data_IF_838208578297
#
_entry.id   IF_838208578297
#
_cell.length_a   1.000
_cell.length_b   1.000
_cell.length_c   1.000
_cell.angle_alpha   90.00
_cell.angle_beta   90.00
_cell.angle_gamma   90.00
#
_symmetry.space_group_name_H-M   'P 1'
#
loop_
_entity.id
_entity.type
_entity.pdbx_description
1 polymer ?
#
# COMPACT_ATOMS: atom_id res chain seq x y z
N UNK A 1 -22.77 29.03 -15.72
CA UNK A 1 -23.10 27.93 -15.26
C UNK A 1 -22.76 26.85 -15.54
N UNK A 2 -21.45 25.58 -15.73
CA UNK A 2 -20.88 24.64 -15.90
C UNK A 2 -19.90 25.04 -17.08
N UNK A 3 -18.69 24.60 -16.43
CA UNK A 3 -17.16 24.31 -16.58
C UNK A 3 -16.20 23.96 -15.87
N UNK A 4 -16.86 23.02 -14.90
CA UNK A 4 -16.11 21.84 -14.14
C UNK A 4 -16.24 20.53 -13.84
N UNK A 5 -16.55 19.88 -15.17
CA UNK A 5 -16.77 18.44 -14.94
C UNK A 5 -15.76 17.82 -16.00
N UNK A 6 -15.20 18.37 -16.47
CA UNK A 6 -13.92 17.57 -17.46
C UNK A 6 -12.61 17.49 -17.17
N UNK A 7 -12.27 17.52 -16.00
CA UNK A 7 -10.74 17.57 -15.94
C UNK A 7 -10.41 15.97 -14.81
N UNK A 8 -11.66 15.79 -13.95
CA UNK A 8 -10.95 14.52 -13.00
C UNK A 8 -11.84 12.92 -13.77
N UNK A 9 -12.40 13.11 -14.90
CA UNK A 9 -12.26 11.47 -15.69
C UNK A 9 -11.29 11.44 -16.11
N UNK A 10 -9.85 11.19 -16.21
CA UNK A 10 -8.79 11.46 -16.70
C UNK A 10 -7.54 10.35 -15.48
N UNK A 11 -8.41 10.55 -14.14
CA UNK A 11 -6.98 10.28 -13.14
C UNK A 11 -7.79 8.62 -12.89
N UNK A 12 -8.97 7.96 -12.93
CA UNK A 12 -9.37 7.33 -13.47
C UNK A 12 -9.14 6.01 -14.29
N UNK A 13 -8.56 6.67 -15.11
CA UNK A 13 -8.02 5.73 -16.79
C UNK A 13 -6.75 5.28 -16.61
N UNK A 14 -5.86 6.53 -15.63
CA UNK A 14 -4.22 6.06 -15.83
C UNK A 14 -4.13 4.56 -14.94
N UNK A 15 -4.78 4.05 -14.42
CA UNK A 15 -4.59 2.92 -14.05
C UNK A 15 -5.01 1.98 -15.32
N UNK A 16 -5.58 2.24 -16.22
CA UNK A 16 -6.23 1.29 -17.56
C UNK A 16 -4.95 0.74 -18.92
N UNK A 17 -3.94 0.64 -18.43
CA UNK A 17 -2.86 0.26 -19.89
C UNK A 17 -2.00 -0.83 -19.03
N UNK A 18 -2.76 -1.96 -19.16
CA UNK A 18 -1.90 -3.36 -19.79
C UNK A 18 -2.77 -4.21 -20.45
N UNK A 19 -2.15 -4.49 -22.08
CA UNK A 19 -3.09 -4.84 -22.86
C UNK A 19 -2.97 -6.62 -22.91
N UNK A 20 -4.42 -6.89 -23.01
CA UNK A 20 -4.90 -7.80 -24.09
C UNK A 20 -3.99 -9.03 -24.04
N UNK A 21 -4.34 -10.35 -24.07
CA UNK A 21 -4.88 -11.73 -24.87
C UNK A 21 -4.39 -12.94 -24.34
N UNK A 22 -5.50 -13.73 -23.97
CA UNK A 22 -6.48 -14.78 -24.77
C UNK A 22 -7.33 -15.44 -24.49
N UNK A 23 -7.36 -16.10 -25.13
CA UNK A 23 -9.25 -17.01 -25.46
C UNK A 23 -9.80 -18.00 -24.37
N UNK A 24 -10.88 -17.76 -24.12
CA UNK A 24 -11.68 -19.25 -23.23
C UNK A 24 -11.79 -19.94 -24.42
N UNK A 25 -10.85 -21.09 -24.26
CA UNK A 25 -11.69 -22.55 -24.58
C UNK A 25 -11.85 -23.62 -23.08
N UNK A 26 -12.95 -24.13 -23.23
CA UNK A 26 -13.56 -25.13 -22.51
C UNK A 26 -13.01 -26.41 -22.44
N UNK A 27 -12.44 -26.63 -21.13
CA UNK A 27 -11.26 -28.14 -21.55
C UNK A 27 -12.33 -29.74 -21.00
N UNK A 28 -11.94 -30.51 -21.18
CA UNK A 28 -12.62 -31.85 -20.81
C UNK A 28 -11.37 -32.27 -19.77
N UNK A 29 -11.81 -33.07 -18.99
CA UNK A 29 -11.43 -33.73 -17.87
C UNK A 29 -10.71 -35.21 -18.55
N UNK A 30 -9.38 -35.12 -18.70
CA UNK A 30 -8.25 -35.86 -18.83
C UNK A 30 -7.84 -36.64 -17.50
N UNK A 31 -7.76 -38.23 -17.16
CA UNK A 31 -7.22 -38.50 -16.04
C UNK A 31 -5.41 -37.67 -16.04
N UNK A 32 -4.60 -37.72 -14.80
CA UNK A 32 -3.42 -37.10 -14.93
C UNK A 32 -2.13 -38.13 -15.67
N UNK A 33 -1.69 -37.75 -16.26
CA UNK A 33 -0.47 -38.36 -16.88
C UNK A 33 0.64 -38.49 -16.06
N UNK A 34 1.38 -39.68 -15.60
CA UNK A 34 2.43 -40.44 -15.18
C UNK A 34 3.45 -39.81 -16.23
N UNK A 35 4.34 -38.58 -16.21
CA UNK A 35 5.40 -37.89 -16.60
C UNK A 35 6.06 -38.27 -14.86
N UNK A 36 7.42 -38.23 -15.03
CA UNK A 36 8.95 -37.79 -14.40
C UNK A 36 9.61 -36.53 -15.71
N UNK A 37 9.10 -35.49 -14.33
CA UNK A 37 9.76 -33.99 -15.34
C UNK A 37 11.00 -34.18 -15.75
N UNK A 38 11.49 -33.66 -16.88
CA UNK A 38 12.61 -33.83 -17.63
C UNK A 38 13.65 -32.34 -16.91
N UNK A 39 14.29 -33.11 -16.68
CA UNK A 39 16.19 -31.58 -16.14
C UNK A 39 15.81 -30.82 -17.30
N UNK A 40 15.46 -29.97 -17.24
CA UNK A 40 15.60 -28.83 -17.71
C UNK A 40 16.63 -27.25 -17.00
N UNK A 41 17.94 -27.98 -17.87
CA UNK A 41 18.47 -26.34 -17.01
C UNK A 41 17.59 -24.90 -17.00
N UNK A 42 17.66 -24.47 -15.67
CA UNK A 42 17.17 -22.89 -15.46
C UNK A 42 17.38 -21.78 -16.82
N UNK A 43 16.80 -21.36 -17.64
CA UNK A 43 17.21 -20.29 -18.80
C UNK A 43 17.57 -19.37 -17.33
N UNK A 44 18.83 -19.16 -17.94
CA UNK A 44 19.39 -17.57 -17.68
C UNK A 44 18.80 -16.66 -18.31
N UNK A 45 17.84 -16.03 -18.09
CA UNK A 45 17.26 -14.56 -18.55
C UNK A 45 18.51 -13.40 -17.86
N UNK A 46 18.97 -12.67 -18.54
CA UNK A 46 19.30 -11.56 -18.36
C UNK A 46 18.66 -10.04 -17.72
N UNK A 47 18.70 -9.87 -16.54
CA UNK A 47 17.76 -9.10 -16.04
C UNK A 47 17.90 -7.76 -17.04
N UNK A 48 16.48 -7.42 -17.44
CA UNK A 48 16.66 -6.35 -18.39
C UNK A 48 17.90 -4.99 -17.69
N UNK A 49 18.52 -4.95 -18.16
CA UNK A 49 19.23 -3.21 -17.95
C UNK A 49 18.53 -2.30 -18.05
N UNK A 50 17.69 -1.85 -17.48
CA UNK A 50 16.90 -0.16 -17.56
C UNK A 50 18.18 0.37 -16.69
N UNK A 51 19.05 1.25 -17.58
CA UNK A 51 19.90 2.57 -16.80
C UNK A 51 18.90 2.91 -15.66
N UNK A 52 19.64 2.91 -14.53
CA UNK A 52 18.88 3.47 -13.61
C UNK A 52 18.51 5.08 -13.98
N UNK A 53 18.03 6.00 -13.40
CA UNK A 53 17.54 7.64 -13.87
C UNK A 53 18.83 7.72 -13.19
N UNK A 54 20.01 9.03 -14.00
CA UNK A 54 20.83 9.45 -13.04
C UNK A 54 20.10 10.77 -12.48
N UNK A 55 19.06 10.47 -11.79
CA UNK A 55 18.75 11.95 -10.91
C UNK A 55 19.69 12.27 -9.69
N UNK A 56 20.96 13.45 -10.18
CA UNK A 56 21.84 13.45 -8.93
C UNK A 56 21.11 13.69 -8.04
N UNK A 57 21.48 12.94 -6.70
CA UNK A 57 20.71 12.90 -5.33
C UNK A 57 21.06 14.03 -5.13
N UNK A 58 19.66 15.12 -4.80
CA UNK A 58 20.32 16.72 -4.17
C UNK A 58 21.26 16.04 -3.07
N UNK A 59 22.25 16.82 -2.76
CA UNK A 59 23.17 17.21 -1.81
C UNK A 59 22.69 18.32 -0.86
N UNK A 60 20.76 17.62 -0.07
CA UNK A 60 20.48 18.25 0.87
C UNK A 60 20.88 17.54 1.95
N UNK A 61 21.90 18.31 3.10
CA UNK A 61 22.17 18.06 4.49
C UNK A 61 20.86 18.09 4.84
N UNK A 62 20.74 16.68 5.23
CA UNK A 62 19.30 16.40 6.03
C UNK A 62 19.62 16.93 7.12
N UNK A 63 18.53 18.44 7.88
CA UNK A 63 18.67 18.71 8.67
C UNK A 63 18.42 18.27 10.10
N UNK A 64 19.75 18.09 10.93
CA UNK A 64 19.41 17.40 12.07
C UNK A 64 18.44 17.66 12.77
N UNK A 65 17.61 17.98 12.75
CA UNK A 65 16.13 18.08 12.63
C UNK A 65 15.85 18.64 14.41
N UNK A 66 15.66 19.78 14.30
CA UNK A 66 15.17 20.38 15.97
C UNK A 66 13.53 20.25 15.74
N UNK A 67 13.10 19.31 15.53
CA UNK A 67 11.89 18.80 15.01
C UNK A 67 10.59 19.73 15.56
N UNK A 68 10.93 20.25 16.36
CA UNK A 68 9.75 21.06 17.51
C UNK A 68 9.60 19.75 18.86
N UNK A 69 9.10 20.21 20.09
CA UNK A 69 8.90 19.13 21.12
C UNK A 69 7.59 18.30 20.50
N UNK A 70 7.60 16.85 19.93
CA UNK A 70 6.64 16.14 19.69
C UNK A 70 5.31 16.22 20.94
N UNK A 71 4.41 16.62 19.74
CA UNK A 71 3.06 17.03 19.90
C UNK A 71 2.69 15.83 21.47
N UNK A 72 1.63 16.20 22.22
CA UNK A 72 1.41 15.53 23.70
C UNK A 72 0.79 14.00 23.06
N UNK A 73 1.33 13.05 23.56
CA UNK A 73 0.85 12.03 23.65
C UNK A 73 -0.70 11.55 23.72
N UNK A 74 -1.35 10.97 22.40
CA UNK A 74 -2.70 11.02 23.31
C UNK A 74 -2.73 9.76 24.72
N UNK A 75 -3.25 9.63 25.08
CA UNK A 75 -4.23 8.49 26.16
C UNK A 75 -3.96 7.50 25.57
N UNK A 76 -3.25 6.47 25.34
CA UNK A 76 -3.47 5.36 24.65
C UNK A 76 -2.59 4.61 23.97
N UNK A 77 -2.48 3.05 23.66
CA UNK A 77 -1.47 2.54 22.55
C UNK A 77 -1.57 3.27 21.17
N UNK A 78 -0.35 3.73 20.89
CA UNK A 78 -0.60 4.40 19.17
C UNK A 78 -1.55 3.72 18.35
N UNK A 79 -2.07 4.12 17.60
CA UNK A 79 -3.16 3.62 16.48
C UNK A 79 -4.32 3.41 17.38
N UNK A 80 -4.53 3.41 18.64
CA UNK A 80 -6.13 3.07 19.48
C UNK A 80 -6.83 4.24 19.47
N UNK A 81 -6.52 5.72 19.00
CA UNK A 81 -7.32 6.89 18.95
C UNK A 81 -7.75 6.80 17.51
N UNK A 82 -7.88 6.16 16.60
CA UNK A 82 -8.69 5.77 15.51
C UNK A 82 -10.01 5.89 15.54
N UNK A 83 -10.81 7.21 15.01
CA UNK A 83 -11.93 7.07 14.81
C UNK A 83 -12.65 6.83 13.55
N UNK A 84 -13.34 5.97 13.56
CA UNK A 84 -13.86 4.54 12.86
C UNK A 84 -15.22 5.28 12.07
N UNK A 85 -14.99 5.79 10.56
CA UNK A 85 -16.42 5.65 9.69
C UNK A 85 -16.75 4.28 9.18
N UNK A 86 -18.00 3.95 9.31
CA UNK A 86 -18.44 2.75 9.19
C UNK A 86 -18.64 2.25 7.91
N UNK A 87 -18.72 1.28 7.16
CA UNK A 87 -19.02 1.05 5.93
C UNK A 87 -19.90 -0.20 5.84
N UNK A 88 -20.93 -0.06 5.47
CA UNK A 88 -22.04 -1.28 5.41
C UNK A 88 -21.94 -1.88 4.45
N UNK A 89 -22.36 -2.97 4.14
CA UNK A 89 -21.96 -3.89 2.73
C UNK A 89 -23.16 -3.44 1.83
N UNK A 90 -23.07 -2.62 0.35
CA UNK A 90 -23.40 -2.28 -0.27
C UNK A 90 -24.26 -3.45 -1.25
N UNK A 91 -24.31 -4.63 -1.22
CA UNK A 91 -24.49 -5.83 -1.74
C UNK A 91 -24.85 -7.05 -1.05
N UNK A 92 -24.85 -7.87 -1.68
CA UNK A 92 -25.15 -9.52 -0.97
C UNK A 92 -24.22 -10.43 -1.20
N UNK A 93 -23.40 -10.25 -2.32
CA UNK A 93 -22.33 -11.31 -3.33
C UNK A 93 -21.24 -11.77 -2.33
N UNK A 94 -21.09 -12.96 -2.65
CA UNK A 94 -19.75 -14.21 -1.92
C UNK A 94 -19.75 -14.94 -2.96
N UNK A 95 -18.55 -15.64 -3.02
CA UNK A 95 -18.55 -16.78 -3.60
C UNK A 95 -17.29 -17.49 -2.32
N UNK A 96 -17.47 -19.03 -2.64
CA UNK A 96 -16.90 -19.93 -2.21
C UNK A 96 -15.40 -19.43 -2.25
N UNK A 97 -14.68 -19.61 -3.58
CA UNK A 97 -13.48 -19.51 -4.10
C UNK A 97 -13.10 -18.18 -3.12
N UNK A 98 -13.70 -17.37 -2.69
CA UNK A 98 -12.95 -15.41 -2.05
C UNK A 98 -12.30 -15.43 -0.97
N UNK A 99 -12.84 -16.50 0.00
CA UNK A 99 -12.62 -16.31 0.86
C UNK A 99 -12.93 -14.95 2.22
N UNK A 100 -13.26 -14.79 3.28
CA UNK A 100 -13.77 -14.05 4.22
C UNK A 100 -13.24 -12.27 3.89
N UNK A 101 -12.10 -12.44 3.41
CA UNK A 101 -11.54 -10.71 3.40
C UNK A 101 -11.91 -10.37 2.05
N UNK A 102 -11.91 -10.98 0.88
CA UNK A 102 -12.90 -10.66 -0.55
C UNK A 102 -13.69 -10.77 -0.55
N UNK A 103 -14.42 -11.01 0.49
CA UNK A 103 -16.48 -11.44 0.58
C UNK A 103 -16.24 -10.07 1.42
N UNK A 104 -15.80 -9.64 2.19
CA UNK A 104 -16.29 -8.81 3.10
C UNK A 104 -15.63 -7.12 2.06
N UNK A 105 -14.67 -6.89 1.56
CA UNK A 105 -14.25 -5.87 0.21
C UNK A 105 -15.53 -6.43 -1.14
N UNK A 106 -15.74 -7.14 -1.32
CA UNK A 106 -17.00 -7.48 -2.75
C UNK A 106 -18.24 -6.65 -2.30
N UNK A 107 -18.26 -6.98 -0.75
CA UNK A 107 -19.73 -6.99 -0.46
C UNK A 107 -19.65 -5.14 -0.10
N UNK A 108 -19.24 -4.45 0.06
CA UNK A 108 -18.49 -2.54 0.04
C UNK A 108 -18.41 -2.74 -1.12
N UNK A 109 -18.25 -3.20 -2.56
CA UNK A 109 -17.61 -2.18 -4.17
C UNK A 109 -19.00 -1.45 -3.92
N UNK A 110 -18.09 -0.28 -4.82
CA UNK A 110 -19.24 0.50 -4.98
C UNK A 110 -20.47 0.15 -6.59
N UNK A 111 -21.52 0.28 -6.42
CA UNK A 111 -22.35 0.08 -7.45
C UNK A 111 -21.89 0.16 -8.98
N UNK A 112 -21.32 1.59 -8.85
CA UNK A 112 -21.08 1.99 -10.50
C UNK A 112 -19.36 1.28 -10.63
N UNK A 113 -18.81 0.26 -9.79
CA UNK A 113 -17.37 -0.43 -9.85
C UNK A 113 -17.50 -1.75 -10.70
N UNK A 114 -17.41 -1.67 -12.05
CA UNK A 114 -17.70 -2.78 -12.89
C UNK A 114 -16.33 -3.26 -13.52
N UNK A 115 -15.49 -3.43 -13.42
CA UNK A 115 -14.02 -3.86 -13.28
C UNK A 115 -13.99 -5.12 -12.86
N UNK A 116 -13.07 -5.80 -13.98
CA UNK A 116 -12.59 -7.64 -13.62
C UNK A 116 -11.11 -7.24 -13.65
N UNK A 117 -10.47 -8.13 -12.65
CA UNK A 117 -9.10 -8.29 -12.48
C UNK A 117 -8.23 -9.68 -12.65
N UNK A 118 -7.43 -9.76 -13.31
CA UNK A 118 -6.71 -11.46 -13.37
C UNK A 118 -6.80 -12.09 -12.10
N UNK A 119 -6.88 -12.04 -10.91
CA UNK A 119 -6.67 -12.63 -9.33
C UNK A 119 -7.34 -11.84 -8.78
N UNK A 120 -7.53 -12.33 -7.35
CA UNK A 120 -8.26 -12.21 -6.32
C UNK A 120 -7.90 -11.35 -5.61
N UNK A 121 -6.00 -11.07 -5.57
CA UNK A 121 -5.71 -10.35 -4.74
C UNK A 121 -5.81 -8.93 -5.71
N UNK A 122 -5.57 -8.97 -6.45
CA UNK A 122 -5.43 -7.35 -7.68
C UNK A 122 -7.01 -6.95 -7.04
N UNK A 123 -7.95 -8.12 -7.78
CA UNK A 123 -9.29 -7.15 -6.98
C UNK A 123 -9.38 -6.77 -6.16
N UNK A 124 -8.91 -7.32 -4.69
CA UNK A 124 -9.10 -7.08 -3.51
C UNK A 124 -8.28 -5.12 -3.68
N UNK A 125 -7.15 -5.05 -4.30
CA UNK A 125 -6.20 -4.03 -4.18
C UNK A 125 -6.92 -2.67 -5.22
N UNK A 126 -7.84 -2.94 -6.12
CA UNK A 126 -8.47 -2.36 -6.93
C UNK A 126 -9.72 -1.72 -6.16
N UNK A 127 -10.48 -2.87 -5.83
CA UNK A 127 -11.65 -2.54 -5.27
C UNK A 127 -11.46 -1.78 -3.75
N UNK A 128 -9.85 -1.84 -3.62
CA UNK A 128 -10.08 -0.88 -2.11
C UNK A 128 -10.08 0.69 -2.69
N UNK A 129 -9.12 0.86 -3.59
CA UNK A 129 -9.31 2.13 -4.01
C UNK A 129 -10.80 2.68 -4.58
N UNK A 130 -11.76 2.19 -5.41
CA UNK A 130 -12.43 2.05 -5.47
C UNK A 130 -14.06 2.80 -3.99
N UNK A 131 -13.31 1.91 -2.91
CA UNK A 131 -14.04 2.07 -2.07
C UNK A 131 -13.82 3.46 -1.61
N UNK A 132 -12.15 3.79 -0.94
CA UNK A 132 -11.57 4.61 -1.00
C UNK A 132 -12.02 6.15 -1.58
N UNK A 133 -12.06 5.80 -3.02
CA UNK A 133 -12.65 6.83 -3.71
C UNK A 133 -14.46 6.99 -3.54
N UNK A 134 -15.07 6.28 -3.02
CA UNK A 134 -16.60 6.57 -2.55
C UNK A 134 -17.06 7.43 -1.50
N UNK A 135 -15.88 7.01 -0.32
CA UNK A 135 -15.29 7.32 0.83
C UNK A 135 -15.39 9.34 0.78
N UNK A 136 -14.44 8.87 -0.17
CA UNK A 136 -13.39 10.65 -0.80
C UNK A 136 -14.64 11.45 -0.97
N UNK A 137 -15.37 10.98 -1.98
CA UNK A 137 -16.99 11.60 -2.62
C UNK A 137 -17.52 12.02 -1.19
N UNK A 138 -18.10 11.17 -0.66
CA UNK A 138 -18.76 11.39 0.18
C UNK A 138 -18.18 12.22 1.67
N UNK A 139 -17.22 12.24 1.94
CA UNK A 139 -16.59 13.22 2.94
C UNK A 139 -16.43 14.52 1.93
N UNK A 140 -16.01 14.78 1.00
CA UNK A 140 -15.59 16.06 -0.09
C UNK A 140 -16.94 16.99 -0.14
N UNK A 141 -18.30 16.35 -0.28
CA UNK A 141 -19.20 17.69 0.41
C UNK A 141 -19.15 18.28 1.07
N UNK A 142 -18.37 17.94 2.10
CA UNK A 142 -18.28 19.11 3.36
C UNK A 142 -16.80 19.86 3.32
N UNK A 143 -15.24 19.04 2.86
CA UNK A 143 -14.27 19.27 2.70
C UNK A 143 -13.35 18.39 1.38
N UNK A 144 -12.72 19.43 0.58
CA UNK A 144 -12.47 18.85 -0.80
C UNK A 144 -11.16 18.36 -0.81
N UNK A 145 -10.47 18.41 0.47
CA UNK A 145 -9.01 17.56 0.27
C UNK A 145 -8.89 16.75 1.63
N UNK A 146 -9.89 15.37 1.32
CA UNK A 146 -9.85 13.91 1.73
C UNK A 146 -9.74 13.16 1.29
N UNK A 147 -9.27 12.16 2.13
CA UNK A 147 -9.09 10.59 1.49
C UNK A 147 -9.75 9.31 2.51
N UNK A 148 -10.49 8.36 1.92
CA UNK A 148 -10.93 7.09 3.02
C UNK A 148 -9.64 6.25 2.70
N UNK A 149 -9.74 5.59 3.65
CA UNK A 149 -9.08 4.15 3.94
C UNK A 149 -10.03 2.90 4.27
N UNK A 150 -10.49 2.33 3.36
CA UNK A 150 -11.02 0.96 4.08
C UNK A 150 -10.43 0.12 4.47
N UNK A 151 -10.60 -0.25 5.89
CA UNK A 151 -9.83 -1.21 6.73
C UNK A 151 -10.27 -2.73 6.66
N UNK A 152 -11.30 -3.01 6.16
CA UNK A 152 -11.86 -4.53 5.77
C UNK A 152 -12.54 -4.13 7.83
N UNK A 153 -13.89 -5.00 7.84
CA UNK A 153 -14.66 -5.25 8.56
C UNK A 153 -15.71 -4.26 8.81
N UNK A 154 -15.58 -3.57 7.59
CA UNK A 154 -17.12 -2.49 7.32
C UNK A 154 -16.19 -1.29 8.21
N UNK A 155 -15.20 -0.97 8.22
CA UNK A 155 -15.21 0.01 8.89
C UNK A 155 -13.54 1.21 7.76
N UNK A 156 -13.21 2.22 7.92
CA UNK A 156 -12.84 2.93 6.79
C UNK A 156 -12.45 4.62 7.82
N UNK A 157 -11.34 4.84 7.76
CA UNK A 157 -11.00 6.11 8.64
C UNK A 157 -10.76 6.97 7.44
N UNK A 158 -11.28 8.15 7.77
CA UNK A 158 -11.09 9.76 6.87
C UNK A 158 -10.79 10.55 7.38
N UNK A 159 -9.41 10.78 6.27
CA UNK A 159 -7.91 11.59 6.32
C UNK A 159 -8.14 13.07 6.08
N UNK A 160 -7.60 14.37 6.50
CA UNK A 160 -7.37 15.20 5.50
C UNK A 160 -5.84 14.90 4.94
N UNK A 161 -5.72 15.31 3.22
CA UNK A 161 -4.90 15.63 2.72
C UNK A 161 -3.56 17.01 3.46
N UNK A 162 -2.15 16.70 3.72
CA UNK A 162 -1.38 17.65 3.82
C UNK A 162 -1.43 18.29 2.55
N UNK A 163 -0.71 19.69 2.74
CA UNK A 163 -0.47 21.10 2.24
C UNK A 163 0.64 20.43 1.28
N UNK A 164 1.96 19.68 1.89
CA UNK A 164 3.02 19.53 1.30
C UNK A 164 2.68 18.44 0.11
N UNK A 165 3.70 18.09 -0.95
CA UNK A 165 3.80 17.51 -1.86
C UNK A 165 4.15 15.83 -2.35
N UNK A 166 3.55 14.95 -2.96
CA UNK A 166 4.15 13.97 -3.36
C UNK A 166 5.68 13.87 -3.61
N UNK A 167 6.09 14.84 -4.77
CA UNK A 167 7.57 14.68 -4.80
C UNK A 167 8.48 14.99 -3.84
N UNK A 168 8.02 15.75 -2.36
CA UNK A 168 8.62 16.20 -1.63
C UNK A 168 9.03 14.74 -0.74
N UNK A 169 7.59 13.95 -0.41
CA UNK A 169 7.90 12.29 0.17
C UNK A 169 9.06 11.76 -0.56
N UNK A 170 8.74 11.90 -1.87
CA UNK A 170 9.92 10.80 -2.65
C UNK A 170 11.20 11.39 -3.04
N UNK A 171 11.30 12.76 -2.15
CA UNK A 171 12.85 12.97 -2.10
C UNK A 171 13.23 12.40 -0.45
N UNK A 172 12.37 12.35 0.26
CA UNK A 172 13.30 12.25 1.69
C UNK A 172 13.03 10.56 1.51
N UNK A 173 12.97 9.47 0.82
CA UNK A 173 13.40 7.97 0.39
C UNK A 173 14.47 7.81 0.01
N UNK A 174 15.30 7.23 0.99
CA UNK A 174 16.38 6.66 0.41
C UNK A 174 16.62 6.21 -0.86
N UNK A 175 17.54 6.43 -1.54
CA UNK A 175 17.95 5.44 -2.80
C UNK A 175 18.06 3.56 -2.97
N UNK A 176 18.60 3.47 -1.78
CA UNK A 176 18.74 1.94 -0.98
C UNK A 176 17.41 1.76 -0.80
N UNK A 177 16.49 2.66 -0.49
CA UNK A 177 14.86 1.79 -0.51
C UNK A 177 14.11 2.65 -1.22
N UNK A 178 14.29 2.41 -2.51
CA UNK A 178 14.11 2.62 -3.80
C UNK A 178 14.25 1.37 -5.37
N UNK A 179 12.95 0.65 -4.85
CA UNK A 179 12.64 -0.23 -6.13
C UNK A 179 11.75 0.25 -7.18
N UNK A 180 11.32 -0.51 -7.61
CA UNK A 180 10.52 -0.18 -9.37
C UNK A 180 8.81 0.83 -8.51
N UNK A 181 8.33 0.25 -7.53
CA UNK A 181 7.33 0.50 -7.32
C UNK A 181 7.60 2.26 -6.72
N UNK A 182 8.53 2.74 -6.24
CA UNK A 182 9.07 4.08 -6.08
C UNK A 182 8.89 4.92 -7.76
N UNK A 183 9.60 4.59 -8.44
CA UNK A 183 9.16 5.21 -9.80
C UNK A 183 8.07 5.07 -10.61
N UNK A 184 7.15 3.91 -10.25
CA UNK A 184 5.62 3.62 -10.18
C UNK A 184 4.71 5.19 -9.94
N UNK A 185 5.15 5.06 -8.60
CA UNK A 185 3.64 5.88 -7.78
C UNK A 185 4.08 6.94 -7.00
N UNK A 186 5.74 6.77 -7.19
CA UNK A 186 6.30 8.40 -6.41
C UNK A 186 7.23 9.01 -7.10
N UNK A 187 7.96 8.52 -7.91
CA UNK A 187 8.33 9.79 -9.16
C UNK A 187 6.96 9.81 -9.86
N UNK A 188 6.82 8.68 -10.31
CA UNK A 188 5.56 8.40 -11.59
C UNK A 188 4.51 9.51 -11.31
N UNK A 189 3.53 9.30 -12.12
CA UNK A 189 2.05 9.71 -11.91
C UNK A 189 1.79 11.57 -11.32
N UNK A 190 2.60 12.19 -11.85
CA UNK A 190 2.27 13.69 -11.68
C UNK A 190 1.10 14.24 -11.31
N UNK A 191 -0.15 13.83 -11.44
CA UNK A 191 -1.48 14.02 -12.07
C UNK A 191 -1.50 14.10 -9.99
N UNK A 192 -0.76 12.95 -9.05
CA UNK A 192 -1.29 13.05 -7.41
C UNK A 192 -0.32 13.81 -6.67
N UNK A 193 0.38 14.86 -7.52
CA UNK A 193 1.66 15.67 -6.55
C UNK A 193 1.11 15.90 -5.47
N UNK A 194 0.26 16.89 -5.67
CA UNK A 194 -0.95 17.50 -4.62
C UNK A 194 -1.73 16.57 -3.87
N UNK A 195 -1.60 15.32 -3.95
CA UNK A 195 -2.22 14.19 -2.88
C UNK A 195 -1.28 13.34 -2.14
N UNK A 196 -0.20 14.07 -1.50
CA UNK A 196 0.74 13.14 -0.55
C UNK A 196 -0.32 11.52 -0.04
N UNK A 197 -1.13 11.95 0.61
CA UNK A 197 -2.34 10.56 1.38
C UNK A 197 -2.43 9.49 -0.33
N UNK A 198 -1.72 9.88 -1.21
CA UNK A 198 -2.09 8.56 -2.28
C UNK A 198 -1.05 7.67 -1.94
N UNK A 199 -0.06 8.05 -1.34
CA UNK A 199 0.97 6.88 -1.16
C UNK A 199 0.42 5.87 -0.31
N UNK A 200 -0.45 6.66 1.03
CA UNK A 200 -1.02 5.40 1.96
C UNK A 200 -2.61 5.12 1.36
N UNK A 201 -2.82 5.44 0.31
CA UNK A 201 -4.01 4.27 -0.70
C UNK A 201 -3.44 3.67 -1.02
N UNK A 202 -2.69 3.48 -1.93
CA UNK A 202 -1.84 2.49 -2.25
C UNK A 202 -1.10 1.04 -1.38
N UNK A 203 -0.66 1.95 -0.42
CA UNK A 203 -0.13 1.12 1.05
C UNK A 203 -1.52 0.59 1.34
N UNK A 204 -2.88 1.14 2.01
CA UNK A 204 -3.75 0.85 2.11
C UNK A 204 -4.15 -0.71 1.25
N UNK A 205 -4.18 -0.42 -0.07
CA UNK A 205 -4.77 -1.43 -1.28
C UNK A 205 -3.73 -2.70 -1.28
N UNK A 206 -2.59 -2.91 -0.97
CA UNK A 206 -1.59 -3.85 -0.79
C UNK A 206 -1.48 -4.54 0.17
N UNK A 207 -1.85 -3.50 1.34
CA UNK A 207 -2.18 -4.80 2.69
C UNK A 207 -3.73 -5.51 2.47
N UNK A 208 -4.42 -4.95 2.00
CA UNK A 208 -6.01 -5.80 1.62
C UNK A 208 -5.74 -6.79 0.46
N UNK A 209 -5.12 -6.23 -0.33
CA UNK A 209 -4.67 -7.51 -1.25
C UNK A 209 -3.55 -8.68 -0.78
N UNK A 210 -2.31 -8.11 -0.14
CA UNK A 210 -1.49 -9.18 0.39
C UNK A 210 -2.41 -10.08 1.74
N UNK A 211 -3.61 -9.36 2.09
CA UNK A 211 -4.53 -10.33 3.10
C UNK A 211 -5.02 -11.16 2.26
N UNK A 212 -5.84 -10.73 1.09
CA UNK A 212 -6.72 -11.88 0.54
C UNK A 212 -5.45 -13.07 0.04
N UNK A 213 -4.23 -12.29 -0.51
CA UNK A 213 -3.36 -13.49 -1.12
C UNK A 213 -2.92 -14.66 -0.29
N UNK A 214 -2.32 -14.16 1.12
CA UNK A 214 -2.20 -14.99 2.00
C UNK A 214 -3.20 -15.51 2.49
N UNK A 215 -4.60 -15.04 3.37
CA UNK A 215 -6.12 -15.82 3.43
C UNK A 215 -6.38 -16.91 2.71
N UNK A 216 -6.35 -16.84 1.41
CA UNK A 216 -6.58 -17.83 0.22
C UNK A 216 -5.58 -18.47 0.32
N UNK A 217 -4.35 -18.33 0.33
CA UNK A 217 -3.18 -19.47 0.57
C UNK A 217 -3.57 -20.47 1.43
N UNK A 218 -3.67 -20.07 2.69
CA UNK A 218 -3.99 -20.82 3.61
C UNK A 218 -5.42 -21.67 4.09
N UNK A 219 -6.28 -21.18 2.80
CA UNK A 219 -7.52 -21.99 2.95
C UNK A 219 -7.82 -22.83 2.10
N UNK A 220 -6.14 -22.97 0.95
CA UNK A 220 -6.07 -24.14 -0.20
C UNK A 220 -7.22 -23.41 -1.26
N UNK A 221 -7.53 -22.21 -1.21
CA UNK A 221 -8.18 -21.86 -2.68
C UNK A 221 -7.62 -21.12 -3.43
N UNK A 222 -6.12 -21.22 -3.52
CA UNK A 222 -5.40 -21.02 -5.03
C UNK A 222 -5.01 -22.24 -5.34
N UNK A 223 -4.71 -22.33 -6.77
CA UNK A 223 -4.51 -23.62 -7.27
C UNK A 223 -2.98 -23.01 -7.73
N UNK A 224 -2.01 -23.58 -6.32
CA UNK A 224 -0.76 -23.01 -6.65
C UNK A 224 0.48 -23.74 -8.10
N UNK A 225 -0.75 -24.19 -8.76
CA UNK A 225 -0.29 -24.70 -9.86
C UNK A 225 1.14 -23.69 -10.49
N UNK A 226 1.26 -22.75 -10.41
CA UNK A 226 2.59 -22.16 -10.40
C UNK A 226 3.10 -21.38 -9.46
N UNK A 227 4.39 -21.88 -9.50
CA UNK A 227 5.44 -21.37 -8.59
C UNK A 227 6.31 -20.05 -8.61
N UNK A 228 5.36 -19.48 -9.07
CA UNK A 228 5.56 -17.78 -8.94
C UNK A 228 5.43 -17.04 -8.02
N UNK A 229 6.39 -16.72 -7.39
CA UNK A 229 6.62 -16.00 -6.12
C UNK A 229 6.09 -14.49 -6.52
N UNK A 230 5.03 -13.95 -5.32
CA UNK A 230 4.59 -12.59 -5.56
C UNK A 230 5.19 -12.44 -4.44
N UNK A 231 5.01 -10.63 -4.99
CA UNK A 231 5.67 -9.86 -4.48
C UNK A 231 4.81 -8.75 -4.12
N UNK A 232 3.72 -9.18 -3.48
CA UNK A 232 2.15 -8.77 -2.90
C UNK A 232 2.87 -8.32 -1.47
N UNK A 233 3.11 -9.43 -1.07
CA UNK A 233 4.14 -8.93 0.55
C UNK A 233 5.13 -7.99 0.87
N UNK A 234 6.08 -8.02 -0.12
CA UNK A 234 7.08 -7.31 -0.12
C UNK A 234 6.54 -5.69 -0.28
N UNK A 235 5.23 -5.47 -1.60
CA UNK A 235 5.38 -4.71 -1.71
C UNK A 235 4.29 -3.75 -0.46
N UNK A 236 3.58 -4.52 0.47
CA UNK A 236 3.30 -3.96 2.05
C UNK A 236 4.59 -3.39 2.57
N UNK A 237 5.53 -3.87 2.63
CA UNK A 237 7.25 -3.08 2.99
C UNK A 237 7.43 -2.08 2.43
N UNK A 238 7.58 -1.66 1.40
CA UNK A 238 7.60 -0.95 0.46
C UNK A 238 6.88 0.19 0.87
N UNK A 239 5.93 -0.27 0.73
CA UNK A 239 4.87 1.14 1.01
C UNK A 239 4.72 1.36 2.42
N UNK A 240 5.19 0.95 3.52
CA UNK A 240 5.42 0.91 4.96
C UNK A 240 6.40 1.81 4.84
N UNK A 241 7.87 1.60 3.88
CA UNK A 241 8.55 2.78 4.03
C UNK A 241 8.33 4.02 3.35
N UNK A 242 7.52 3.86 2.23
CA UNK A 242 6.88 5.47 1.35
C UNK A 242 5.99 6.36 2.50
N UNK A 243 5.43 5.48 3.33
CA UNK A 243 4.40 5.83 4.42
C UNK A 243 5.27 6.58 5.16
N UNK A 244 6.32 6.06 6.21
CA UNK A 244 6.97 6.86 6.63
C UNK A 244 8.15 7.66 6.63
N UNK A 245 8.06 7.86 5.03
CA UNK A 245 8.77 8.97 4.31
C UNK A 245 7.71 10.19 3.97
N UNK A 246 6.31 9.35 4.46
CA UNK A 246 5.27 11.28 4.61
C UNK A 246 5.15 11.46 5.98
N UNK A 247 5.46 10.99 6.85
CA UNK A 247 5.29 11.25 7.62
C UNK A 247 6.29 12.12 8.67
N UNK A 248 7.92 12.26 8.07
CA UNK A 248 9.26 12.58 7.75
C UNK A 248 8.94 13.96 7.22
N UNK A 249 7.90 14.11 5.93
CA UNK A 249 7.37 14.95 5.14
C UNK A 249 6.58 16.14 5.81
N UNK A 250 5.86 15.65 6.39
CA UNK A 250 5.03 16.61 7.16
C UNK A 250 5.38 16.84 8.04
N UNK A 251 6.38 16.08 8.92
CA UNK A 251 7.28 17.06 10.22
C UNK A 251 7.94 17.83 9.72
N UNK A 252 8.60 17.78 8.61
CA UNK A 252 9.47 19.03 7.63
C UNK A 252 8.84 20.18 6.84
N UNK A 253 7.96 19.80 6.37
CA UNK A 253 6.81 20.22 5.37
C UNK A 253 6.01 21.26 6.31
N UNK A 254 5.70 20.64 7.09
CA UNK A 254 3.89 21.28 7.45
C UNK A 254 3.74 20.58 9.21
N UNK A 255 4.71 21.46 9.90
CA UNK A 255 4.79 20.72 11.12
C UNK A 255 3.78 20.84 12.28
N UNK A 256 3.03 21.17 12.29
CA UNK A 256 1.57 21.53 12.70
C UNK A 256 0.33 20.79 11.97
N UNK A 257 0.79 19.81 11.07
CA UNK A 257 -0.56 19.07 10.24
C UNK A 257 -0.22 18.09 11.52
N UNK A 258 0.35 16.90 12.02
CA UNK A 258 0.32 15.45 12.93
C UNK A 258 -0.53 16.29 14.07
N UNK A 259 0.16 17.63 14.48
CA UNK A 259 -0.96 18.15 15.99
C UNK A 259 -2.45 18.82 15.94
N UNK A 260 -2.35 18.88 14.26
CA UNK A 260 -3.82 19.77 13.90
C UNK A 260 -4.83 18.61 13.47
N UNK A 261 -4.09 17.60 12.96
CA UNK A 261 -4.76 16.07 12.42
C UNK A 261 -4.52 14.92 13.19
N UNK A 262 -5.08 14.58 14.77
CA UNK A 262 -4.05 13.51 15.37
C UNK A 262 -4.71 12.38 14.92
N UNK A 263 -6.08 12.73 13.89
CA UNK A 263 -6.56 11.30 13.14
C UNK A 263 -5.56 10.36 12.20
N UNK A 264 -5.09 11.31 11.29
CA UNK A 264 -4.10 11.05 10.67
C UNK A 264 -2.44 10.38 11.08
N UNK A 265 -2.16 11.01 12.31
CA UNK A 265 -1.43 10.08 13.37
C UNK A 265 -1.35 9.09 13.67
N UNK A 266 -2.81 8.78 14.27
CA UNK A 266 -3.20 7.76 14.54
C UNK A 266 -3.56 6.36 13.80
N UNK A 267 -4.24 6.81 12.59
CA UNK A 267 -4.49 6.03 11.32
C UNK A 267 -2.87 5.74 10.64
N UNK A 268 -1.32 6.48 10.67
CA UNK A 268 -0.57 5.68 10.76
C UNK A 268 -0.23 4.58 11.18
N UNK A 269 -0.06 4.82 13.05
CA UNK A 269 0.12 3.27 13.97
C UNK A 269 -0.57 2.40 14.04
N UNK A 270 -2.20 2.65 13.47
CA UNK A 270 -2.69 1.58 13.49
C UNK A 270 -2.52 0.69 11.78
N UNK A 271 -2.51 1.42 10.88
CA UNK A 271 -2.01 0.68 9.52
C UNK A 271 -0.66 0.04 9.82
N UNK A 272 0.65 0.83 10.50
CA UNK A 272 1.55 0.12 10.35
C UNK A 272 1.96 -1.00 10.90
N UNK A 273 1.09 -1.62 12.02
CA UNK A 273 1.03 -2.55 12.80
C UNK A 273 0.18 -3.20 12.29
N UNK A 274 -0.83 -3.08 11.54
CA UNK A 274 -1.43 -3.73 10.00
C UNK A 274 -0.78 -4.42 9.26
N UNK A 275 0.10 -3.05 8.25
CA UNK A 275 1.02 -3.74 7.31
C UNK A 275 2.34 -5.00 7.84
N UNK A 276 3.18 -4.58 8.84
CA UNK A 276 3.71 -5.37 9.60
C UNK A 276 3.45 -6.35 9.61
N UNK A 277 1.90 -7.00 10.62
CA UNK A 277 1.39 -8.33 10.46
C UNK A 277 0.78 -9.19 9.64
N UNK A 278 0.89 -8.24 8.73
CA UNK A 278 0.47 -8.33 7.10
C UNK A 278 2.03 -9.22 7.14
N UNK A 279 2.82 -8.56 6.22
CA UNK A 279 4.05 -8.99 5.90
C UNK A 279 4.92 -10.12 6.96
N UNK A 280 4.84 -9.76 8.03
CA UNK A 280 5.44 -10.92 8.64
C UNK A 280 5.07 -12.33 8.44
N UNK A 281 3.32 -12.14 8.04
CA UNK A 281 2.81 -13.05 7.93
C UNK A 281 2.89 -14.14 6.99
N UNK A 282 3.43 -13.30 5.74
CA UNK A 282 3.38 -13.63 4.34
C UNK A 282 4.57 -14.20 3.98
N UNK A 283 5.81 -13.11 4.28
CA UNK A 283 7.11 -13.89 4.00
C UNK A 283 7.78 -15.09 4.33
N UNK A 284 6.53 -15.66 5.51
CA UNK A 284 6.98 -17.35 5.47
C UNK A 284 6.32 -17.95 5.03
N UNK A 285 5.74 -17.23 4.16
CA UNK A 285 4.92 -18.43 3.13
C UNK A 285 5.30 -19.36 1.75
N UNK A 286 5.34 -20.31 1.23
CA UNK A 286 6.23 -20.54 0.11
C UNK A 286 6.19 -19.49 -1.37
N UNK A 287 5.20 -18.89 -1.25
CA UNK A 287 4.01 -18.31 -3.05
C UNK A 287 4.37 -16.86 -2.60
N UNK A 288 5.06 -16.51 -1.38
CA UNK A 288 5.50 -14.74 -0.97
C UNK A 288 6.74 -14.52 -0.57
N UNK A 289 7.73 -15.85 -0.79
CA UNK A 289 9.57 -15.62 -0.16
C UNK A 289 9.85 -15.07 -1.42
N UNK A 290 9.87 -13.57 -1.67
CA UNK A 290 10.31 -13.08 -2.55
C UNK A 290 11.74 -12.54 -2.39
N UNK A 291 12.66 -12.71 -3.24
CA UNK A 291 13.96 -12.26 -3.44
C UNK A 291 14.19 -11.29 -2.69
N UNK A 292 15.23 -10.93 -1.89
CA UNK A 292 15.40 -9.67 -1.49
C UNK A 292 14.88 -8.70 -0.48
N UNK A 293 13.82 -9.62 0.09
CA UNK A 293 12.83 -8.91 1.29
C UNK A 293 13.27 -8.97 2.37
N UNK A 294 14.37 -9.90 3.03
CA UNK A 294 14.91 -9.88 3.76
C UNK A 294 15.99 -8.80 4.21
N UNK A 295 16.92 -8.63 2.86
CA UNK A 295 18.03 -7.50 2.80
C UNK A 295 17.02 -6.15 2.77
N UNK A 296 16.04 -6.14 1.77
CA UNK A 296 15.32 -5.16 2.37
C UNK A 296 14.75 -4.38 3.69
N UNK A 297 14.27 -5.36 4.26
CA UNK A 297 13.68 -4.76 5.47
C UNK A 297 14.61 -4.93 7.03
N UNK A 298 16.09 -5.48 6.57
CA UNK A 298 17.48 -4.98 7.30
C UNK A 298 17.84 -3.34 6.36
N UNK A 299 17.67 -3.50 5.36
CA UNK A 299 18.17 -1.77 5.06
C UNK A 299 17.32 -0.57 5.67
N UNK A 300 15.83 -1.07 5.97
CA UNK A 300 15.00 -0.12 6.68
C UNK A 300 15.60 -0.08 8.04
N UNK A 301 15.77 -0.66 8.38
CA UNK A 301 15.78 -1.04 10.50
C UNK A 301 17.46 -0.44 10.72
N UNK A 302 18.42 -0.92 9.57
CA UNK A 302 19.61 -0.23 9.93
C UNK A 302 20.60 0.58 9.21
N UNK A 303 20.41 0.64 7.66
CA UNK A 303 20.90 1.51 6.78
C UNK A 303 20.84 3.09 7.63
N UNK A 304 21.97 3.88 7.70
CA UNK A 304 22.17 4.77 7.99
C UNK A 304 21.66 6.18 7.02
N UNK A 305 21.76 5.93 6.04
CA UNK A 305 20.69 6.95 5.13
C UNK A 305 18.97 6.60 5.62
N UNK A 306 18.51 5.75 6.04
CA UNK A 306 17.12 5.64 6.66
C UNK A 306 17.32 6.13 7.89
N UNK A 307 18.01 6.59 9.22
CA UNK A 307 17.91 6.97 9.74
C UNK A 307 16.66 8.24 10.02
N UNK A 308 16.76 9.11 9.57
CA UNK A 308 15.61 9.86 9.59
C UNK A 308 14.30 9.49 9.40
N UNK A 309 14.30 8.69 9.16
CA UNK A 309 13.08 7.90 9.09
C UNK A 309 12.58 7.16 10.18
N UNK A 310 13.68 6.22 11.11
CA UNK A 310 13.11 5.86 12.13
C UNK A 310 13.48 6.80 13.21
N UNK A 311 13.73 7.79 13.05
CA UNK A 311 14.16 8.93 14.06
C UNK A 311 12.67 9.52 14.07
N UNK A 312 12.10 9.71 12.96
CA UNK A 312 10.80 10.92 12.83
C UNK A 312 9.91 9.73 13.74
N UNK A 313 9.70 8.23 13.12
CA UNK A 313 9.13 7.62 13.95
C UNK A 313 8.85 6.96 15.67
N UNK A 314 10.34 7.13 16.09
CA UNK A 314 10.31 7.33 17.35
C UNK A 314 10.17 8.09 18.02
N UNK A 315 10.34 9.63 17.42
CA UNK A 315 10.01 11.03 18.38
C UNK A 315 8.66 11.00 18.24
N UNK A 316 7.95 10.55 17.39
CA UNK A 316 5.95 10.16 17.46
C UNK A 316 5.59 9.66 18.29
N UNK A 317 5.91 8.06 17.97
CA UNK A 317 5.22 6.78 18.60
C UNK A 317 6.26 6.47 19.88
N UNK A 318 7.10 7.17 19.85
CA UNK A 318 8.78 6.41 21.20
C UNK A 318 9.17 5.01 20.54
N UNK A 319 10.07 4.73 21.49
CA UNK A 319 10.78 3.97 21.28
C UNK A 319 10.66 1.83 21.70
N UNK A 320 9.51 1.98 22.11
CA UNK A 320 9.19 1.18 22.76
C UNK A 320 7.87 0.13 21.94
N UNK A 321 6.82 1.46 21.10
CA UNK A 321 6.13 1.22 20.07
C UNK A 321 7.19 0.85 18.63
N UNK A 322 7.92 1.45 18.26
CA UNK A 322 8.77 1.44 16.74
C UNK A 322 9.37 -0.41 17.42
N UNK A 323 10.04 -0.76 18.26
CA UNK A 323 10.41 -2.03 18.13
C UNK A 323 9.54 -2.78 18.39
N UNK A 324 8.09 -2.95 18.83
CA UNK A 324 7.20 -3.86 19.00
C UNK A 324 6.82 -4.26 17.18
N UNK A 325 6.75 -2.84 16.48
CA UNK A 325 6.34 -2.96 15.58
C UNK A 325 6.95 -3.16 14.07
N UNK A 326 8.37 -2.48 14.39
CA UNK A 326 9.33 -2.39 13.44
C UNK A 326 10.82 -2.81 13.74
N UNK A 327 11.51 -3.18 15.03
CA UNK A 327 12.06 -3.60 15.15
C UNK A 327 13.15 -2.79 15.13
N UNK A 328 12.85 -1.25 16.03
CA UNK A 328 14.25 -0.81 15.99
C UNK A 328 13.74 0.65 17.01
#
# INVERSE_FOLDING_TARGET
MNTAASSMLLAALACLSCELRESRQVRPAYPPPGYSPPGYPAPGYPAPGYPAPSHPAPQQSVPQGNYGAPPPQAQGQPGSGVVWTPVPPTNGSSNPTWGPTLTDIMQRKPARETGTWPDEEGTAHELTHSIGFELRLAATRTDRRATGFYVLGGRAAILHEPSFRKAQVAALIPPSLRRYRYDLYLAGQPGWDDRPLYVWDEWNAYINGATVAIERYQLGLEPHTTFAVKDVVLAVLEFTVYAAADILAAMQYEPSYLSQQPQSREFFAFNAERAMSVFQRGRKLPPFDYPDTDAYEATFKAAPEAEPLRASLRSLYGAGWTRRVFGF
#
